data_IF_449119591986
#
_entry.id   IF_449119591986
#
_cell.length_a   1.000
_cell.length_b   1.000
_cell.length_c   1.000
_cell.angle_alpha   90.00
_cell.angle_beta   90.00
_cell.angle_gamma   90.00
#
_symmetry.space_group_name_H-M   'P 1'
#
loop_
_entity.id
_entity.type
_entity.pdbx_description
1 polymer ?
#
# COMPACT_ATOMS: atom_id res chain seq x y z
N UNK A 1 6.30 2.52 7.26
CA UNK A 1 4.92 2.66 6.91
C UNK A 1 4.54 2.78 5.46
N UNK A 2 3.91 1.89 5.10
CA UNK A 2 3.09 1.29 3.91
C UNK A 2 2.65 2.18 2.88
N UNK A 3 1.68 3.08 4.11
CA UNK A 3 0.84 4.31 3.16
C UNK A 3 2.01 5.41 2.69
N UNK A 4 2.84 5.54 3.60
CA UNK A 4 4.10 6.70 3.18
C UNK A 4 5.02 6.38 2.42
N UNK A 5 5.30 5.01 2.08
CA UNK A 5 6.13 4.63 1.25
C UNK A 5 5.50 4.25 -0.13
N UNK A 6 4.01 3.89 -0.34
CA UNK A 6 2.97 4.24 -1.26
C UNK A 6 2.64 5.29 -1.97
N UNK A 7 2.71 6.20 -1.06
CA UNK A 7 2.31 7.55 -1.51
C UNK A 7 3.25 8.33 -1.88
N UNK A 8 4.70 7.73 -1.54
CA UNK A 8 6.13 8.55 -2.22
C UNK A 8 6.37 7.94 -3.27
N UNK A 9 6.24 6.31 -3.61
CA UNK A 9 6.19 5.71 -4.87
C UNK A 9 4.97 6.39 -5.92
N UNK A 10 4.19 6.72 -5.89
CA UNK A 10 3.06 7.51 -6.74
C UNK A 10 3.23 8.87 -6.76
N UNK A 11 4.50 9.61 -6.62
CA UNK A 11 4.58 11.18 -6.46
C UNK A 11 5.32 11.59 -7.95
N UNK A 12 4.84 12.67 -8.14
CA UNK A 12 5.17 13.29 -9.70
C UNK A 12 6.75 13.45 -9.52
N UNK A 13 7.50 13.31 -10.91
CA UNK A 13 8.71 13.89 -11.08
C UNK A 13 9.27 15.04 -10.32
N UNK A 14 7.65 16.32 -11.04
CA UNK A 14 7.88 17.23 -9.99
C UNK A 14 8.04 17.76 -8.76
N UNK A 15 7.54 16.86 -8.07
CA UNK A 15 7.64 16.70 -6.53
C UNK A 15 8.83 16.49 -6.32
N UNK A 16 9.58 15.19 -6.98
CA UNK A 16 11.13 14.98 -6.67
C UNK A 16 12.16 16.12 -6.81
N UNK A 17 11.77 16.86 -7.65
CA UNK A 17 12.32 17.59 -8.55
C UNK A 17 12.74 18.97 -7.25
N UNK A 18 11.24 19.22 -6.81
CA UNK A 18 10.99 20.53 -6.33
C UNK A 18 9.92 20.01 -5.05
N UNK A 19 9.88 19.62 -3.34
CA UNK A 19 8.88 18.89 -2.54
C UNK A 19 7.93 19.77 -1.96
N UNK A 20 7.51 21.01 -2.73
CA UNK A 20 6.82 21.71 -2.34
C UNK A 20 5.04 20.74 -1.91
N UNK A 21 4.52 21.35 -0.45
CA UNK A 21 2.84 20.67 -0.33
C UNK A 21 2.09 20.75 -1.60
N UNK A 22 2.29 21.68 -2.22
CA UNK A 22 1.56 22.07 -3.84
C UNK A 22 1.85 20.99 -4.74
N UNK A 23 2.97 20.64 -4.44
CA UNK A 23 3.45 19.04 -5.59
C UNK A 23 3.10 17.97 -4.99
N UNK A 24 2.43 17.77 -3.82
CA UNK A 24 2.37 16.47 -3.57
C UNK A 24 1.00 16.07 -3.15
N UNK A 25 1.15 14.84 -4.22
CA UNK A 25 -0.20 14.70 -4.41
C UNK A 25 -0.76 13.07 -3.04
N UNK A 26 -1.86 13.48 -2.27
CA UNK A 26 -2.34 13.07 -1.47
C UNK A 26 -2.69 11.87 -1.61
N UNK A 27 -2.39 10.50 -0.95
CA UNK A 27 -3.10 8.98 -1.44
C UNK A 27 -4.06 8.65 -0.44
N UNK A 28 -5.16 8.37 -0.53
CA UNK A 28 -6.41 7.88 0.47
C UNK A 28 -5.62 6.45 0.80
N UNK A 29 -5.70 6.45 2.00
CA UNK A 29 -5.55 5.25 2.29
C UNK A 29 -6.70 4.12 2.49
N UNK A 30 -8.05 4.46 1.99
CA UNK A 30 -9.08 3.64 2.00
C UNK A 30 -8.92 3.17 0.37
N UNK A 31 -8.79 4.06 -0.29
CA UNK A 31 -8.22 3.60 -1.90
C UNK A 31 -7.20 2.81 -2.32
N UNK A 32 -6.29 2.95 -1.17
CA UNK A 32 -5.48 2.18 -0.97
C UNK A 32 -5.01 0.60 -0.63
N UNK A 33 -6.34 0.25 0.11
CA UNK A 33 -6.72 -1.10 0.51
C UNK A 33 -7.59 -1.39 -0.20
N UNK A 34 -8.44 -1.12 -1.03
CA UNK A 34 -9.11 -1.08 -2.16
C UNK A 34 -8.99 -1.73 -3.09
N UNK A 35 -7.56 -0.64 -3.66
CA UNK A 35 -6.62 -1.14 -5.36
C UNK A 35 -6.28 -2.53 -4.61
N UNK A 36 -5.33 -2.54 -3.21
CA UNK A 36 -4.53 -3.97 -2.94
C UNK A 36 -5.25 -5.08 -2.80
N UNK A 37 -7.01 -5.04 -2.58
CA UNK A 37 -7.96 -6.06 -2.76
C UNK A 37 -8.41 -6.36 -4.17
N UNK A 38 -8.18 -5.10 -5.15
CA UNK A 38 -8.83 -5.98 -6.63
C UNK A 38 -7.51 -6.30 -7.09
N UNK A 39 -5.86 -6.23 -6.52
CA UNK A 39 -4.77 -6.62 -7.12
C UNK A 39 -4.77 -7.95 -6.75
N UNK A 40 -5.17 -8.15 -5.59
CA UNK A 40 -5.29 -9.59 -4.96
C UNK A 40 -6.33 -10.31 -5.66
N UNK A 41 -7.27 -9.73 -6.12
CA UNK A 41 -8.52 -10.77 -7.15
C UNK A 41 -8.30 -10.72 -8.55
N UNK A 42 -7.03 -9.99 -9.01
CA UNK A 42 -7.00 -10.18 -10.19
C UNK A 42 -5.18 -11.52 -10.75
N UNK A 43 -4.56 -11.74 -9.39
CA UNK A 43 -3.63 -12.57 -9.39
C UNK A 43 -2.35 -11.84 -9.44
N UNK A 44 -2.39 -10.19 -9.55
CA UNK A 44 -1.50 -9.69 -10.18
C UNK A 44 -0.62 -9.13 -8.68
N UNK A 45 -0.88 -9.64 -7.68
CA UNK A 45 -0.20 -9.83 -6.15
C UNK A 45 1.11 -11.13 -6.19
N UNK A 46 0.35 -11.61 -7.02
CA UNK A 46 1.93 -13.52 -6.65
C UNK A 46 2.37 -12.63 -7.55
N UNK A 47 2.26 -11.53 -8.99
CA UNK A 47 3.58 -11.95 -9.69
C UNK A 47 4.65 -10.70 -8.84
N UNK A 48 4.69 -10.75 -8.18
CA UNK A 48 6.13 -10.07 -7.52
C UNK A 48 6.00 -9.18 -6.68
N UNK A 49 4.51 -9.15 -6.24
CA UNK A 49 4.22 -8.00 -4.70
C UNK A 49 3.99 -8.83 -3.65
N UNK A 50 5.49 -8.72 -2.83
CA UNK A 50 5.10 -9.62 -1.69
C UNK A 50 4.40 -8.56 -0.60
N UNK A 51 3.34 -9.31 0.19
CA UNK A 51 2.59 -8.19 1.83
C UNK A 51 3.04 -9.10 3.06
N UNK A 52 3.58 -8.34 3.77
CA UNK A 52 3.70 -8.67 5.22
C UNK A 52 3.02 -8.55 6.26
N UNK A 53 2.40 -9.33 6.56
CA UNK A 53 1.22 -9.79 7.65
C UNK A 53 1.74 -8.63 8.87
N UNK A 54 0.67 -7.83 9.35
CA UNK A 54 1.03 -6.79 10.64
C UNK A 54 0.78 -7.82 11.94
N UNK A 55 1.94 -7.64 12.65
CA UNK A 55 2.20 -8.52 14.07
C UNK A 55 1.09 -7.03 14.80
N UNK A 56 0.61 -7.89 15.76
CA UNK A 56 -0.26 -7.59 16.76
C UNK A 56 0.05 -6.03 16.96
N UNK A 57 1.42 -5.98 17.54
CA UNK A 57 1.92 -4.53 17.91
C UNK A 57 1.12 -3.32 17.04
N UNK A 58 1.89 -3.67 15.28
CA UNK A 58 1.60 -2.59 14.09
C UNK A 58 -0.04 -3.00 14.02
N UNK A 59 -1.05 -3.53 14.37
CA UNK A 59 -2.03 -2.96 14.44
C UNK A 59 -3.25 -1.63 15.48
N UNK A 60 -2.22 -1.69 16.27
CA UNK A 60 -2.06 -0.90 17.63
C UNK A 60 -2.81 0.58 16.82
N UNK A 61 -1.38 0.75 16.20
CA UNK A 61 -1.50 2.20 15.55
C UNK A 61 -1.65 1.51 13.62
N UNK A 62 -2.75 2.29 13.23
CA UNK A 62 -3.58 2.65 12.05
C UNK A 62 -2.59 3.13 11.34
N UNK A 63 -1.22 3.98 11.05
CA UNK A 63 -0.40 4.14 10.50
C UNK A 63 0.62 2.85 9.79
N UNK A 64 0.81 2.12 10.96
CA UNK A 64 1.98 1.10 10.60
C UNK A 64 1.69 0.07 9.89
N UNK A 65 0.05 -0.53 9.79
CA UNK A 65 -0.65 -1.76 8.85
C UNK A 65 -1.68 -1.05 8.05
N UNK A 66 -1.85 -1.68 6.99
CA UNK A 66 -3.08 -1.56 5.95
C UNK A 66 -3.98 -2.98 6.44
N UNK A 67 -5.24 -2.70 6.28
CA UNK A 67 -6.26 -3.52 6.01
C UNK A 67 -6.51 -3.66 4.54
N UNK A 68 -6.64 -5.33 4.39
CA UNK A 68 -7.25 -5.77 2.84
C UNK A 68 -7.83 -6.66 2.69
N UNK A 69 -9.07 -6.49 2.62
CA UNK A 69 -10.09 -7.52 2.53
C UNK A 69 -9.52 -8.73 1.57
N UNK A 70 -10.03 -9.82 2.19
CA UNK A 70 -9.64 -10.99 1.38
C UNK A 70 -10.96 -11.46 0.52
N UNK A 71 -12.04 -10.81 0.70
CA UNK A 71 -13.58 -11.33 0.13
C UNK A 71 -14.89 -10.21 0.59
N UNK A 72 -15.97 -10.52 0.19
CA UNK A 72 -16.97 -9.04 0.14
C UNK A 72 -17.67 -9.05 0.93
N UNK A 73 -17.27 -9.89 2.16
CA UNK A 73 -18.16 -9.90 3.47
C UNK A 73 -17.71 -9.15 4.41
N UNK A 74 -16.37 -8.58 3.94
CA UNK A 74 -15.89 -7.61 4.50
C UNK A 74 -14.70 -8.20 5.65
N UNK A 75 -14.29 -9.44 5.25
CA UNK A 75 -13.06 -10.50 6.05
C UNK A 75 -11.75 -9.55 5.17
N UNK A 76 -10.56 -9.61 6.07
CA UNK A 76 -9.45 -9.24 5.74
C UNK A 76 -8.30 -9.34 6.91
N UNK A 77 -7.05 -9.17 6.31
CA UNK A 77 -5.88 -8.95 6.82
C UNK A 77 -4.99 -7.56 7.04
N UNK A 78 -4.73 -7.18 8.41
CA UNK A 78 -3.57 -6.01 8.43
C UNK A 78 -2.18 -6.63 7.72
N UNK A 79 -1.59 -5.84 7.22
CA UNK A 79 -0.61 -5.70 6.95
C UNK A 79 0.38 -4.37 6.95
N UNK A 80 1.85 -4.98 7.05
CA UNK A 80 2.96 -3.93 7.81
C UNK A 80 3.65 -2.88 6.94
N UNK A 81 4.20 -4.34 6.02
CA UNK A 81 5.06 -3.55 4.22
C UNK A 81 4.59 -4.20 3.06
N UNK A 82 4.74 -3.46 2.55
CA UNK A 82 4.45 -4.00 0.78
C UNK A 82 6.50 -4.10 -0.17
N UNK A 83 6.50 -5.08 -0.24
CA UNK A 83 7.69 -5.13 -1.26
C UNK A 83 7.99 -5.21 -2.85
N UNK A 84 8.27 -4.96 -3.72
CA UNK A 84 7.84 -5.61 -4.87
C UNK A 84 9.32 -6.30 -5.64
N UNK A 85 9.43 -7.15 -6.22
CA UNK A 85 10.29 -8.41 -6.78
C UNK A 85 11.78 -7.39 -7.61
N UNK A 86 12.86 -6.87 -7.71
CA UNK A 86 13.15 -6.51 -8.46
C UNK A 86 13.35 -7.47 -9.81
N UNK A 87 13.15 -8.36 -10.22
CA UNK A 87 12.71 -9.24 -11.26
C UNK A 87 12.22 -8.53 -12.51
N UNK A 88 11.05 -7.70 -11.87
CA UNK A 88 9.91 -7.74 -13.02
C UNK A 88 9.98 -5.92 -13.85
N UNK A 89 11.04 -5.39 -13.70
CA UNK A 89 11.62 -4.69 -14.78
C UNK A 89 12.12 -5.05 -16.29
#
# INVERSE_FOLDING_TARGET
DVLNEYVMLKQSRKFFVDPQKTHFHEYSRVKLSYMLYLLRKSNLLERGIKLYVATFDATIDKMNSIWILENEDGEGTHYSHISFDPALN
#
